data_IF_700353487772
#
_entry.id   IF_700353487772
#
_cell.length_a   1.000
_cell.length_b   1.000
_cell.length_c   1.000
_cell.angle_alpha   90.00
_cell.angle_beta   90.00
_cell.angle_gamma   90.00
#
_symmetry.space_group_name_H-M   'P 1'
#
loop_
_entity.id
_entity.type
_entity.pdbx_description
1 polymer ?
#
# COMPACT_ATOMS: atom_id res chain seq x y z
N UNK A 1 16.10 -19.78 3.17
CA UNK A 1 15.27 -18.57 3.06
C UNK A 1 13.69 -18.68 2.65
N UNK A 2 13.28 -19.33 3.82
CA UNK A 2 11.49 -19.29 3.95
C UNK A 2 10.92 -18.10 3.31
N UNK A 3 10.39 -18.07 2.25
CA UNK A 3 9.14 -16.52 2.02
C UNK A 3 7.99 -17.12 2.44
N UNK A 4 7.24 -17.51 3.23
CA UNK A 4 6.49 -18.19 3.66
C UNK A 4 5.15 -16.96 3.45
N UNK A 5 3.90 -17.67 2.03
CA UNK A 5 2.98 -16.72 1.72
C UNK A 5 2.08 -17.51 2.16
N UNK A 6 1.39 -16.48 3.68
CA UNK A 6 0.01 -16.71 4.42
C UNK A 6 -1.19 -16.63 3.47
N UNK A 7 -1.94 -17.53 3.32
CA UNK A 7 -3.20 -16.96 2.40
C UNK A 7 -4.28 -16.85 3.25
N UNK A 8 -4.93 -15.55 3.26
CA UNK A 8 -6.23 -15.71 4.04
C UNK A 8 -7.28 -15.74 3.09
N UNK A 9 -8.42 -17.04 3.95
CA UNK A 9 -9.62 -16.89 3.05
C UNK A 9 -10.51 -16.53 3.88
N UNK A 10 -11.65 -15.97 2.91
CA UNK A 10 -12.67 -15.09 3.27
C UNK A 10 -14.36 -15.95 2.82
N UNK A 11 -15.04 -16.35 3.31
CA UNK A 11 -16.27 -17.08 3.39
C UNK A 11 -17.35 -15.94 3.19
N UNK A 12 -18.48 -15.94 1.95
CA UNK A 12 -19.53 -14.78 2.02
C UNK A 12 -21.05 -15.42 2.67
N UNK A 13 -21.46 -15.08 2.52
CA UNK A 13 -23.15 -15.38 2.95
C UNK A 13 -24.10 -13.89 1.99
N UNK A 14 -25.69 -14.36 1.66
CA UNK A 14 -25.75 -13.50 0.93
C UNK A 14 -27.12 -13.01 1.66
N UNK A 15 -27.83 -11.93 0.37
CA UNK A 15 -29.06 -11.24 0.42
C UNK A 15 -29.48 -9.89 1.70
N UNK A 16 -29.77 -8.53 1.30
CA UNK A 16 -30.71 -8.35 0.32
C UNK A 16 -30.50 -6.70 0.27
N UNK A 17 -31.21 -5.88 -0.64
CA UNK A 17 -31.15 -4.51 -0.80
C UNK A 17 -31.92 -3.37 -0.24
N UNK A 18 -31.78 -2.14 -0.05
CA UNK A 18 -32.66 -0.91 -0.15
C UNK A 18 -32.23 0.42 -0.32
N UNK A 19 -32.66 1.12 -0.99
CA UNK A 19 -32.42 2.33 -1.61
C UNK A 19 -32.21 4.18 -0.78
N UNK A 20 -31.40 4.70 -0.16
CA UNK A 20 -31.33 5.74 0.29
C UNK A 20 -29.99 6.36 0.10
N UNK A 21 -30.33 7.64 -0.81
CA UNK A 21 -29.10 8.72 -1.22
C UNK A 21 -28.36 9.12 -0.12
N UNK A 22 -27.06 8.50 0.00
CA UNK A 22 -26.04 8.36 0.76
C UNK A 22 -24.38 8.43 -0.09
N UNK A 23 -23.96 10.10 -0.18
CA UNK A 23 -22.54 9.68 -0.57
C UNK A 23 -21.51 9.53 0.29
N UNK A 24 -21.74 9.45 1.46
CA UNK A 24 -21.28 9.17 2.91
C UNK A 24 -21.15 8.02 3.78
N UNK A 25 -21.75 6.63 3.16
CA UNK A 25 -21.79 5.81 4.24
C UNK A 25 -20.74 4.45 4.03
N UNK A 26 -20.89 4.07 2.79
CA UNK A 26 -20.37 2.89 2.34
C UNK A 26 -18.61 2.68 2.77
N UNK A 27 -17.86 3.70 2.71
CA UNK A 27 -16.86 3.22 3.01
C UNK A 27 -16.70 3.02 4.37
N UNK A 28 -17.46 3.77 5.45
CA UNK A 28 -17.20 3.74 7.02
C UNK A 28 -18.10 2.21 7.25
N UNK A 29 -19.08 2.04 6.62
CA UNK A 29 -19.75 0.83 6.90
C UNK A 29 -19.18 -0.54 6.49
N UNK A 30 -18.36 -0.35 5.11
CA UNK A 30 -17.29 -2.02 4.46
C UNK A 30 -16.72 -1.53 5.96
N UNK A 31 -15.97 -0.47 6.54
CA UNK A 31 -14.47 -0.39 7.25
C UNK A 31 -15.19 -1.58 8.63
N UNK A 32 -16.53 -1.35 9.08
CA UNK A 32 -17.01 -2.02 9.64
C UNK A 32 -16.60 -3.85 9.71
N UNK A 33 -16.59 -4.20 8.41
CA UNK A 33 -16.65 -5.53 7.88
C UNK A 33 -15.25 -6.00 7.50
N UNK A 34 -14.62 -5.66 7.57
CA UNK A 34 -13.20 -5.39 7.07
C UNK A 34 -11.98 -5.27 8.25
N UNK A 35 -12.40 -5.16 9.49
CA UNK A 35 -11.67 -4.40 10.22
C UNK A 35 -10.77 -5.42 11.35
N UNK A 36 -10.99 -7.15 11.05
CA UNK A 36 -10.03 -8.25 11.53
C UNK A 36 -9.14 -7.58 10.57
N UNK A 37 -9.59 -7.27 9.17
CA UNK A 37 -7.94 -7.69 8.05
C UNK A 37 -6.93 -6.42 8.13
N UNK A 38 -7.50 -5.16 8.97
CA UNK A 38 -6.86 -4.17 9.12
C UNK A 38 -5.88 -4.56 10.06
N UNK A 39 -6.74 -5.00 11.28
CA UNK A 39 -5.70 -5.55 12.73
C UNK A 39 -4.77 -5.75 11.94
N UNK A 40 -5.04 -7.13 11.37
CA UNK A 40 -3.93 -8.31 11.02
C UNK A 40 -2.95 -7.67 10.15
N UNK A 41 -3.14 -6.79 9.13
CA UNK A 41 -1.94 -5.90 8.26
C UNK A 41 -1.30 -5.22 9.26
N UNK A 42 -1.90 -4.73 9.83
CA UNK A 42 -1.50 -3.33 10.88
C UNK A 42 -0.15 -4.16 11.96
N UNK A 43 -0.67 -5.28 12.47
CA UNK A 43 0.29 -5.62 13.16
C UNK A 43 1.76 -6.39 12.48
N UNK A 44 1.31 -6.96 11.22
CA UNK A 44 2.05 -7.54 10.61
C UNK A 44 3.07 -6.22 9.93
N UNK A 45 2.52 -4.90 9.58
CA UNK A 45 3.51 -3.94 9.55
C UNK A 45 4.15 -3.09 10.83
N UNK A 46 3.92 -3.38 11.69
CA UNK A 46 4.70 -2.67 12.81
C UNK A 46 5.21 -3.82 13.86
N UNK A 47 4.85 -4.88 13.97
CA UNK A 47 5.38 -6.02 14.57
C UNK A 47 5.99 -7.30 13.81
N UNK A 48 6.00 -6.83 12.75
CA UNK A 48 6.47 -7.67 11.37
C UNK A 48 8.46 -7.65 11.70
N UNK A 49 9.33 -8.62 10.73
CA UNK A 49 10.56 -8.27 10.88
C UNK A 49 10.58 -6.93 10.18
N UNK A 50 11.79 -6.53 10.90
CA UNK A 50 12.86 -5.37 10.13
C UNK A 50 13.45 -5.23 8.80
N UNK A 51 12.78 -6.54 8.23
CA UNK A 51 13.17 -6.86 6.82
C UNK A 51 12.41 -6.32 5.30
N UNK A 52 12.73 -6.38 3.99
CA UNK A 52 11.87 -6.02 3.28
C UNK A 52 10.64 -7.27 3.27
N UNK A 53 9.47 -6.82 3.73
CA UNK A 53 8.19 -7.85 3.18
C UNK A 53 7.27 -6.86 2.25
N UNK A 54 6.72 -8.03 1.61
CA UNK A 54 5.60 -8.20 0.82
C UNK A 54 4.33 -8.17 1.04
N UNK A 55 3.01 -7.52 1.20
CA UNK A 55 1.71 -7.81 1.68
C UNK A 55 0.95 -7.75 0.69
N UNK A 56 0.23 -8.85 -0.16
CA UNK A 56 -0.70 -8.51 -0.72
C UNK A 56 -1.98 -8.42 -0.61
N UNK A 57 -2.73 -7.77 -0.83
CA UNK A 57 -3.93 -7.50 -0.50
C UNK A 57 -4.74 -7.98 -1.91
N UNK A 58 -5.32 -9.76 -1.79
CA UNK A 58 -6.61 -10.44 -2.80
C UNK A 58 -8.33 -10.21 -2.71
N UNK A 59 -8.77 -10.43 -3.86
CA UNK A 59 -9.96 -10.72 -3.38
C UNK A 59 -11.01 -10.48 -4.76
N UNK A 60 -12.15 -10.29 -4.72
CA UNK A 60 -12.82 -10.07 -5.73
C UNK A 60 -13.13 -8.60 -6.25
N UNK A 61 -13.70 -7.97 -7.31
CA UNK A 61 -13.81 -6.74 -7.88
C UNK A 61 -14.77 -6.59 -6.50
N UNK A 62 -15.07 -5.15 -5.97
CA UNK A 62 -15.72 -4.25 -5.30
C UNK A 62 -15.80 -4.75 -3.55
N UNK A 63 -14.40 -5.54 -3.56
CA UNK A 63 -14.62 -6.03 -1.61
C UNK A 63 -13.54 -5.28 -1.30
N UNK A 64 -13.26 -4.04 -1.68
CA UNK A 64 -13.51 -2.98 -0.93
C UNK A 64 -11.23 -3.16 -0.89
N UNK A 65 -10.32 -3.75 -1.29
CA UNK A 65 -9.00 -3.74 -1.31
C UNK A 65 -8.41 -2.66 -1.31
N UNK A 66 -8.63 -1.87 -2.38
CA UNK A 66 -8.04 -0.02 -2.08
C UNK A 66 -8.41 0.46 -1.16
N UNK A 67 -9.55 0.25 -0.41
CA UNK A 67 -10.46 1.00 0.39
C UNK A 67 -9.55 0.65 1.79
N UNK A 68 -9.25 -0.56 1.69
CA UNK A 68 -8.05 -1.59 3.06
C UNK A 68 -6.62 -1.05 2.94
N UNK A 69 -6.29 -0.87 2.28
CA UNK A 69 -5.14 -0.12 2.17
C UNK A 69 -4.60 1.18 1.80
N UNK A 70 -5.73 2.07 1.43
CA UNK A 70 -5.72 3.56 1.63
C UNK A 70 -6.08 3.75 3.42
N UNK A 71 -7.16 3.01 4.03
CA UNK A 71 -7.09 2.92 5.45
C UNK A 71 -5.71 2.39 6.22
N UNK A 72 -4.82 1.69 6.10
CA UNK A 72 -3.52 1.88 6.35
C UNK A 72 -2.62 2.33 6.43
N UNK A 73 -2.72 3.06 4.84
CA UNK A 73 -1.60 4.10 4.33
C UNK A 73 -2.02 5.36 5.68
N UNK A 74 -3.48 5.37 6.17
CA UNK A 74 -4.07 6.69 6.76
C UNK A 74 -3.58 6.49 8.00
N UNK A 75 -3.36 5.39 8.89
CA UNK A 75 -3.69 4.37 9.87
C UNK A 75 -2.38 5.69 10.68
N UNK A 76 -2.45 6.16 12.12
CA UNK A 76 -1.51 6.92 12.86
C UNK A 76 -0.32 5.55 12.53
N UNK A 77 -0.46 4.80 13.84
CA UNK A 77 0.51 3.63 14.31
C UNK A 77 1.28 3.48 13.33
N UNK A 78 0.63 3.08 11.45
CA UNK A 78 1.29 3.21 10.37
C UNK A 78 2.23 3.86 9.79
N UNK A 79 1.39 5.17 9.83
CA UNK A 79 2.13 6.24 9.53
C UNK A 79 3.56 6.48 10.80
N UNK A 80 3.50 6.56 11.85
CA UNK A 80 4.98 6.94 13.38
C UNK A 80 5.35 5.49 12.48
N UNK A 81 5.63 4.90 12.17
CA UNK A 81 6.50 2.90 12.60
C UNK A 81 7.23 3.86 10.66
N UNK A 82 6.82 4.22 9.60
CA UNK A 82 7.68 4.39 9.04
C UNK A 82 8.25 5.76 8.68
N UNK A 83 9.71 5.81 8.00
CA UNK A 83 10.01 7.42 8.15
C UNK A 83 9.56 7.84 6.62
N UNK A 84 9.54 7.28 6.19
CA UNK A 84 8.67 7.65 4.32
C UNK A 84 7.50 6.39 4.16
N UNK A 85 6.64 7.24 3.51
CA UNK A 85 5.22 6.31 2.75
C UNK A 85 5.49 7.04 1.24
N UNK A 86 4.91 5.77 0.94
CA UNK A 86 4.51 6.46 -1.13
C UNK A 86 3.30 5.81 -1.05
N UNK A 87 2.44 6.33 -1.68
CA UNK A 87 1.14 5.78 -2.10
C UNK A 87 1.13 6.12 -4.03
N UNK A 88 0.66 5.13 -4.56
CA UNK A 88 1.32 5.03 -5.71
C UNK A 88 -0.05 4.12 -6.75
N UNK A 89 -0.59 4.05 -7.66
CA UNK A 89 -1.30 4.01 -8.55
C UNK A 89 -1.06 2.97 -9.67
N UNK A 90 -0.79 1.86 -10.10
CA UNK A 90 -0.44 1.40 -11.13
C UNK A 90 -1.56 1.17 -11.94
N UNK A 91 -1.48 1.48 -12.57
CA UNK A 91 -2.88 1.32 -14.06
C UNK A 91 -2.13 0.11 -14.54
N UNK A 92 -2.77 -0.69 -16.07
CA UNK A 92 -2.37 -1.50 -16.21
C UNK A 92 -1.41 -1.23 -17.59
N UNK A 93 -1.48 0.03 -18.36
CA UNK A 93 -0.70 0.62 -18.58
C UNK A 93 0.83 1.57 -18.32
N UNK A 94 1.22 1.33 -16.93
CA UNK A 94 1.91 2.11 -16.08
C UNK A 94 2.98 1.14 -16.35
N UNK A 95 4.54 1.89 -17.38
CA UNK A 95 5.58 1.42 -17.67
C UNK A 95 6.15 1.60 -16.18
N UNK A 96 7.19 0.68 -15.64
CA UNK A 96 8.20 0.37 -14.63
C UNK A 96 8.34 1.77 -14.37
N UNK A 97 9.34 2.22 -15.17
CA UNK A 97 10.16 3.60 -14.87
C UNK A 97 9.48 4.33 -14.40
N UNK A 98 7.72 4.92 -15.20
CA UNK A 98 7.22 5.59 -14.25
C UNK A 98 6.60 5.56 -12.90
N UNK A 99 6.80 4.24 -12.56
CA UNK A 99 6.04 3.96 -11.16
C UNK A 99 7.50 4.09 -10.55
N UNK A 100 8.31 3.75 -10.80
CA UNK A 100 9.94 4.01 -10.10
C UNK A 100 10.07 5.60 -9.89
N UNK A 101 9.75 6.26 -10.86
CA UNK A 101 10.06 7.65 -10.30
C UNK A 101 8.97 8.46 -9.93
N UNK A 102 7.44 7.67 -9.30
CA UNK A 102 7.15 8.13 -9.18
C UNK A 102 6.78 8.11 -7.28
N UNK A 103 7.49 7.21 -7.04
CA UNK A 103 7.88 5.97 -5.85
C UNK A 103 9.52 7.27 -5.38
N UNK A 104 9.85 7.60 -6.15
CA UNK A 104 11.13 8.45 -5.79
C UNK A 104 11.00 9.38 -5.21
N UNK A 105 10.08 10.16 -5.98
CA UNK A 105 9.15 11.85 -6.10
C UNK A 105 8.69 11.76 -4.54
N UNK A 106 7.52 10.76 -4.32
CA UNK A 106 7.19 10.96 -2.51
C UNK A 106 8.22 10.34 -1.08
N UNK A 107 9.59 9.57 -2.15
CA UNK A 107 10.33 9.80 -0.43
C UNK A 107 11.89 10.57 -0.41
N UNK A 108 11.85 10.85 -1.85
CA UNK A 108 12.79 12.23 -1.72
C UNK A 108 12.53 13.37 -1.95
N UNK A 109 13.62 14.93 -1.23
CA UNK A 109 13.58 16.09 -1.67
C UNK A 109 13.77 16.39 -2.69
N UNK A 110 13.90 15.75 -3.62
CA UNK A 110 14.09 16.35 -5.69
C UNK A 110 12.92 16.84 -6.30
N UNK A 111 13.71 17.45 -6.98
CA UNK A 111 12.85 18.46 -8.05
C UNK A 111 12.13 17.61 -8.88
N UNK A 112 10.49 17.27 -9.28
CA UNK A 112 10.41 16.19 -10.39
C UNK A 112 10.77 16.80 -11.61
N UNK A 113 11.21 17.31 -11.73
CA UNK A 113 11.91 18.14 -13.72
C UNK A 113 13.57 16.88 -13.13
N UNK A 114 14.14 16.87 -12.25
CA UNK A 114 15.39 16.13 -11.93
C UNK A 114 14.96 14.85 -12.12
N UNK A 115 13.99 14.05 -11.53
CA UNK A 115 13.69 13.13 -11.45
C UNK A 115 13.35 12.63 -12.67
N UNK A 116 12.34 13.31 -13.32
CA UNK A 116 11.74 12.71 -14.95
C UNK A 116 12.68 12.63 -15.89
N UNK A 117 13.94 13.39 -16.11
CA UNK A 117 15.07 13.35 -16.78
C UNK A 117 16.70 12.48 -16.33
N UNK A 118 16.06 11.37 -15.10
CA UNK A 118 16.76 10.73 -14.90
C UNK A 118 16.78 9.05 -15.52
N UNK A 119 17.93 8.49 -16.10
CA UNK A 119 18.36 7.30 -16.99
C UNK A 119 18.16 6.21 -15.42
N UNK A 120 17.75 5.01 -16.11
CA UNK A 120 17.74 4.20 -15.09
C UNK A 120 18.73 3.85 -14.27
N UNK A 121 20.20 4.53 -14.26
CA UNK A 121 21.31 3.47 -13.83
C UNK A 121 21.16 4.41 -12.60
N UNK A 122 20.53 6.04 -12.84
CA UNK A 122 20.65 7.12 -11.69
C UNK A 122 19.47 6.74 -10.94
N UNK A 123 18.62 6.67 -11.41
CA UNK A 123 16.89 5.86 -10.70
C UNK A 123 17.57 4.70 -9.96
N UNK A 124 18.26 3.80 -10.46
CA UNK A 124 18.47 2.44 -9.32
C UNK A 124 19.49 2.82 -8.66
N UNK A 125 20.34 4.21 -8.69
CA UNK A 125 21.39 4.45 -7.18
C UNK A 125 20.51 5.40 -6.30
N UNK A 126 19.91 5.47 -6.99
CA UNK A 126 19.11 6.88 -6.15
C UNK A 126 18.00 6.11 -4.57
N UNK A 127 17.34 5.52 -5.77
CA UNK A 127 16.46 3.96 -5.20
C UNK A 127 17.48 2.61 -4.38
N UNK A 128 18.48 2.37 -4.76
CA UNK A 128 19.39 1.64 -4.03
C UNK A 128 19.96 2.48 -3.10
N UNK A 129 20.26 3.42 -2.83
CA UNK A 129 20.71 4.68 -1.27
C UNK A 129 19.64 4.53 -0.53
N UNK A 130 18.58 4.81 -0.87
CA UNK A 130 17.70 4.82 0.08
C UNK A 130 17.19 3.14 0.74
N UNK A 131 17.61 2.06 0.56
CA UNK A 131 17.98 0.95 1.38
C UNK A 131 18.94 0.90 2.32
N UNK A 132 20.02 1.85 1.56
CA UNK A 132 21.43 1.74 2.60
C UNK A 132 21.10 2.56 3.74
N UNK A 133 20.48 3.51 3.20
CA UNK A 133 20.32 4.68 4.42
C UNK A 133 19.22 4.24 6.16
N UNK A 134 18.63 2.89 5.27
CA UNK A 134 18.10 2.86 6.89
C UNK A 134 18.18 1.11 7.42
N UNK A 135 20.02 1.45 6.62
CA UNK A 135 20.43 -0.12 7.62
C UNK A 135 21.45 0.16 8.73
N UNK A 136 21.30 1.74 9.27
CA UNK A 136 22.30 2.02 10.33
C UNK A 136 21.67 2.58 11.61
#
# INVERSE_FOLDING_TARGET
MNCGIRSLQVTQSPSEESSLDKRVPIVDEMIVELQEEIIQITSQLVEGPDNLQIISILGLAGVGKTAIAKKLYNDSKVRSHFDKLSWCVGYLIYKRRKLLKDILSSVRNLKRDEILKMEDKELAECLGSFNAELTN
#
